data_IF_116112448758
#
_entry.id   IF_116112448758
#
_cell.length_a   1.000
_cell.length_b   1.000
_cell.length_c   1.000
_cell.angle_alpha   90.00
_cell.angle_beta   90.00
_cell.angle_gamma   90.00
#
_symmetry.space_group_name_H-M   'P 1'
#
loop_
_entity.id
_entity.type
_entity.pdbx_description
1 polymer ?
#
# COMPACT_ATOMS: atom_id res chain seq x y z
N UNK A 1 8.71 12.57 -4.71
CA UNK A 1 7.38 13.50 -4.66
C UNK A 1 8.70 14.96 -4.56
N UNK A 2 8.08 15.94 -5.35
CA UNK A 2 9.02 17.06 -5.40
C UNK A 2 7.80 18.12 -5.26
N UNK A 3 8.55 19.38 -4.37
CA UNK A 3 7.77 20.26 -3.69
C UNK A 3 8.40 21.45 -4.39
N UNK A 4 8.16 22.14 -5.35
CA UNK A 4 8.67 23.34 -5.47
C UNK A 4 7.86 24.74 -5.34
N UNK A 5 8.28 25.66 -4.01
CA UNK A 5 7.48 26.35 -3.25
C UNK A 5 8.29 27.54 -3.24
N UNK A 6 8.02 28.91 -3.00
CA UNK A 6 8.63 30.10 -2.78
C UNK A 6 8.38 30.97 -1.59
N UNK A 7 8.85 31.52 -0.70
CA UNK A 7 9.41 32.44 0.31
C UNK A 7 9.12 33.74 -0.24
N UNK A 8 8.13 34.09 0.08
CA UNK A 8 7.70 35.76 -0.09
C UNK A 8 8.72 36.31 0.59
N UNK A 9 9.78 37.44 -0.04
CA UNK A 9 10.38 38.22 0.96
C UNK A 9 9.75 39.44 1.71
N UNK A 10 10.82 40.00 2.24
CA UNK A 10 10.09 41.66 2.55
C UNK A 10 10.52 42.42 2.69
N UNK A 11 10.33 43.25 1.81
CA UNK A 11 11.42 44.57 1.05
C UNK A 11 11.31 45.35 2.06
N UNK A 12 12.83 46.16 1.75
CA UNK A 12 13.32 47.10 2.97
C UNK A 12 12.54 48.20 2.64
N UNK A 13 11.47 48.85 1.60
CA UNK A 13 11.02 49.96 1.53
C UNK A 13 9.28 49.38 1.73
N UNK A 14 8.68 49.57 2.19
CA UNK A 14 7.26 48.89 2.27
C UNK A 14 6.84 49.62 1.23
N UNK A 15 5.85 48.38 0.22
CA UNK A 15 5.42 49.16 -0.65
C UNK A 15 5.67 48.72 -2.12
N UNK A 16 7.10 48.72 -1.75
CA UNK A 16 7.92 48.53 -3.71
C UNK A 16 8.15 46.86 -3.83
N UNK A 17 8.30 46.70 -4.97
CA UNK A 17 8.44 45.56 -5.49
C UNK A 17 9.84 45.65 -5.88
N UNK A 18 11.01 45.10 -4.86
CA UNK A 18 11.95 44.99 -5.47
C UNK A 18 12.29 44.06 -6.08
N UNK A 19 13.66 44.00 -7.11
CA UNK A 19 14.40 42.99 -8.20
C UNK A 19 14.70 41.64 -7.07
N UNK A 20 14.55 40.69 -7.10
CA UNK A 20 14.89 39.63 -6.55
C UNK A 20 16.02 38.90 -6.52
N UNK A 21 17.04 39.72 -7.21
CA UNK A 21 18.66 39.57 -7.35
C UNK A 21 18.96 40.88 -6.57
N UNK A 22 18.79 41.97 -5.90
CA UNK A 22 19.12 42.64 -5.04
C UNK A 22 18.88 42.29 -3.75
N UNK A 23 19.93 42.17 -2.86
CA UNK A 23 20.00 41.18 -1.70
C UNK A 23 19.80 42.95 -0.82
N UNK A 24 20.01 44.12 -0.89
CA UNK A 24 20.18 45.36 -0.46
C UNK A 24 18.77 45.94 0.10
N UNK A 25 18.21 45.67 -1.20
CA UNK A 25 16.75 45.71 -1.47
C UNK A 25 15.67 44.96 -0.69
N UNK A 26 16.05 44.16 0.16
CA UNK A 26 15.15 43.45 0.76
C UNK A 26 15.71 43.22 2.39
N UNK A 27 14.58 43.17 3.15
CA UNK A 27 15.24 43.03 4.72
C UNK A 27 15.29 41.61 4.87
N UNK A 28 14.09 40.89 4.07
CA UNK A 28 14.29 39.78 4.08
C UNK A 28 14.17 38.97 2.99
N UNK A 29 15.16 38.67 2.29
CA UNK A 29 15.37 38.04 0.45
C UNK A 29 14.43 36.94 0.13
N UNK A 30 13.49 37.38 -0.67
CA UNK A 30 12.79 35.96 -1.21
C UNK A 30 13.40 34.88 -1.27
N UNK A 31 13.01 33.52 -1.06
CA UNK A 31 13.83 32.31 -0.96
C UNK A 31 13.06 31.56 -2.13
N UNK A 32 13.64 30.40 -3.20
CA UNK A 32 13.37 29.49 -3.63
C UNK A 32 13.88 28.28 -3.22
N UNK A 33 13.02 27.21 -2.66
CA UNK A 33 13.46 25.72 -2.22
C UNK A 33 12.03 24.42 -3.17
N UNK A 34 13.29 23.61 -3.06
CA UNK A 34 12.95 22.34 -3.26
C UNK A 34 12.81 21.25 -2.76
N UNK A 35 11.88 20.83 -2.33
CA UNK A 35 11.46 19.75 -0.92
C UNK A 35 11.12 18.35 -1.92
N UNK A 36 12.17 17.23 -1.43
CA UNK A 36 11.99 15.99 -2.41
C UNK A 36 11.97 15.00 -0.72
N UNK A 37 11.09 14.20 -1.09
CA UNK A 37 10.22 13.28 -0.26
C UNK A 37 11.07 11.95 -0.83
N UNK A 38 11.78 10.85 -0.49
CA UNK A 38 12.06 9.88 -1.22
C UNK A 38 11.84 8.81 -0.19
N UNK A 39 10.86 7.96 -0.64
CA UNK A 39 10.51 6.96 0.34
C UNK A 39 10.92 5.53 -0.34
N UNK A 40 11.84 4.74 0.11
CA UNK A 40 12.24 3.28 -0.47
C UNK A 40 11.47 2.68 -0.60
N UNK A 41 11.08 1.83 -1.50
CA UNK A 41 9.88 0.80 -2.04
C UNK A 41 10.25 -0.26 -2.34
N UNK A 42 9.64 -1.70 -2.04
CA UNK A 42 10.69 -2.56 -2.78
C UNK A 42 9.82 -3.36 -3.26
N UNK A 43 9.89 -3.98 -4.21
CA UNK A 43 9.48 -4.29 -5.42
C UNK A 43 7.82 -5.28 -5.64
N UNK A 44 7.14 -5.79 -4.42
CA UNK A 44 6.17 -5.77 -3.82
C UNK A 44 5.13 -4.97 -3.50
N UNK A 45 5.79 -3.91 -2.60
CA UNK A 45 4.41 -2.84 -2.52
C UNK A 45 4.38 -2.10 -3.57
N UNK A 46 2.81 -2.38 -4.16
CA UNK A 46 1.57 -1.90 -4.48
C UNK A 46 0.04 -1.98 -4.26
N UNK A 47 -0.95 -1.48 -5.03
CA UNK A 47 -2.23 -2.11 -5.24
C UNK A 47 -2.63 -3.40 -5.91
N UNK A 48 -3.51 -4.45 -5.67
CA UNK A 48 -3.41 -5.55 -6.65
C UNK A 48 -5.14 -5.62 -6.23
N UNK A 49 -5.54 -5.92 -7.06
CA UNK A 49 -6.82 -6.58 -7.35
C UNK A 49 -6.51 -8.19 -6.84
N UNK A 50 -7.41 -8.49 -6.03
CA UNK A 50 -7.11 -9.68 -5.01
C UNK A 50 -8.59 -10.89 -5.17
N UNK A 51 -8.47 -11.97 -5.68
CA UNK A 51 -9.51 -12.72 -5.41
C UNK A 51 -8.82 -14.23 -4.47
N UNK A 52 -10.55 -15.05 -4.34
CA UNK A 52 -9.59 -16.11 -3.93
C UNK A 52 -11.01 -17.07 -3.01
N UNK A 53 -10.43 -17.50 -2.64
CA UNK A 53 -11.49 -18.52 -1.50
C UNK A 53 -10.69 -18.70 -0.27
N UNK A 54 -12.28 -18.05 0.67
CA UNK A 54 -12.21 -18.08 1.89
C UNK A 54 -12.45 -19.67 2.68
N UNK A 55 -11.80 -19.87 3.37
CA UNK A 55 -12.67 -21.24 4.48
C UNK A 55 -12.43 -20.52 6.07
N UNK A 56 -13.51 -20.09 6.07
CA UNK A 56 -13.53 -19.52 7.43
C UNK A 56 -14.34 -20.45 8.67
N UNK A 57 -13.55 -20.52 9.77
CA UNK A 57 -14.19 -21.57 11.12
C UNK A 57 -14.51 -20.66 11.87
N UNK A 58 -15.78 -20.65 12.74
CA UNK A 58 -15.88 -19.85 13.66
C UNK A 58 -16.70 -20.45 14.63
N UNK A 59 -16.22 -21.14 15.93
CA UNK A 59 -17.02 -21.54 17.12
C UNK A 59 -17.54 -22.92 16.42
N UNK A 60 -16.07 -23.51 15.58
CA UNK A 60 -15.89 -25.27 15.47
C UNK A 60 -17.37 -25.16 13.92
N UNK A 61 -17.95 -24.47 13.61
CA UNK A 61 -18.55 -23.94 12.04
C UNK A 61 -17.38 -23.44 11.21
N UNK A 62 -17.57 -24.43 9.99
CA UNK A 62 -16.89 -23.89 9.05
C UNK A 62 -18.01 -23.35 7.74
N UNK A 63 -17.69 -22.19 6.82
CA UNK A 63 -18.07 -22.07 5.76
C UNK A 63 -17.00 -21.23 4.78
N UNK A 64 -17.48 -21.60 3.19
CA UNK A 64 -16.70 -21.18 2.26
C UNK A 64 -17.17 -19.73 1.69
N UNK A 65 -16.73 -18.74 1.33
CA UNK A 65 -16.95 -17.50 0.68
C UNK A 65 -15.93 -17.17 -0.38
N UNK A 66 -16.06 -17.36 -1.75
CA UNK A 66 -15.69 -17.18 -2.89
C UNK A 66 -15.82 -15.59 -3.21
N UNK A 67 -14.34 -15.06 -3.17
CA UNK A 67 -13.91 -13.34 -3.45
C UNK A 67 -13.64 -13.17 -4.66
N UNK A 68 -14.46 -13.43 -5.67
CA UNK A 68 -14.41 -12.85 -6.85
C UNK A 68 -15.51 -12.40 -8.00
N UNK A 69 -14.87 -11.00 -8.68
CA UNK A 69 -15.69 -10.05 -9.00
C UNK A 69 -16.36 -10.82 -10.93
N UNK A 70 -16.94 -10.47 -11.50
CA UNK A 70 -17.54 -10.67 -12.86
C UNK A 70 -16.27 -10.79 -13.93
N UNK A 71 -15.43 -9.26 -13.29
CA UNK A 71 -14.53 -9.05 -14.51
C UNK A 71 -13.20 -9.05 -13.25
N UNK A 72 -12.11 -9.18 -13.66
CA UNK A 72 -11.13 -8.53 -12.47
C UNK A 72 -10.56 -7.26 -12.02
N UNK A 73 -11.17 -6.19 -12.63
CA UNK A 73 -11.31 -4.90 -12.16
C UNK A 73 -12.76 -4.49 -11.57
N UNK A 74 -13.84 -5.45 -10.83
CA UNK A 74 -14.42 -5.39 -10.30
C UNK A 74 -13.95 -6.48 -8.87
N UNK A 75 -12.76 -7.11 -8.70
CA UNK A 75 -12.15 -7.46 -7.76
C UNK A 75 -12.17 -6.53 -6.86
N UNK A 76 -11.80 -6.88 -5.49
CA UNK A 76 -11.17 -6.34 -4.08
C UNK A 76 -9.90 -5.52 -4.14
N UNK A 77 -9.93 -4.75 -4.08
CA UNK A 77 -8.60 -3.98 -3.93
C UNK A 77 -7.95 -4.56 -3.10
N UNK A 78 -6.97 -4.47 -2.66
CA UNK A 78 -5.52 -4.78 -1.82
C UNK A 78 -4.32 -3.91 -1.90
N UNK A 79 -3.96 -3.45 -0.63
CA UNK A 79 -2.48 -2.80 0.00
C UNK A 79 -1.58 -3.89 0.48
N UNK A 80 -0.57 -3.92 -0.35
CA UNK A 80 0.62 -4.78 0.17
C UNK A 80 1.67 -3.49 0.28
N UNK A 81 2.55 -2.99 1.53
CA UNK A 81 3.01 -2.20 2.00
C UNK A 81 4.54 -2.67 2.24
N UNK A 82 5.38 -1.91 1.92
CA UNK A 82 7.08 -2.14 2.08
C UNK A 82 7.22 -2.22 3.55
N UNK A 83 7.59 -3.09 3.95
CA UNK A 83 7.80 -3.44 5.72
C UNK A 83 9.30 -3.06 5.84
N UNK A 84 10.06 -3.81 4.63
CA UNK A 84 11.74 -3.76 5.07
C UNK A 84 12.22 -4.22 3.15
N UNK A 85 13.40 -4.34 3.20
CA UNK A 85 13.89 -4.56 1.48
C UNK A 85 13.31 -5.82 1.30
N UNK A 86 12.92 -6.82 2.43
CA UNK A 86 12.54 -7.99 1.63
C UNK A 86 11.24 -8.54 2.20
N UNK A 87 10.24 -7.27 3.13
CA UNK A 87 9.25 -8.11 3.73
C UNK A 87 8.36 -6.70 3.13
N UNK A 88 7.36 -7.33 3.38
CA UNK A 88 5.87 -6.90 2.84
C UNK A 88 5.02 -6.45 4.22
N UNK A 89 3.96 -5.27 4.44
CA UNK A 89 2.58 -5.81 5.86
C UNK A 89 1.45 -5.92 4.46
N UNK A 90 0.64 -6.94 5.05
CA UNK A 90 -1.00 -7.15 4.26
C UNK A 90 -1.70 -7.10 5.32
N UNK A 91 -2.57 -6.59 5.52
CA UNK A 91 -3.96 -6.60 6.21
C UNK A 91 -5.01 -7.69 5.85
N UNK A 92 -5.55 -8.92 6.39
CA UNK A 92 -6.46 -9.71 6.82
C UNK A 92 -7.27 -9.51 7.55
N UNK A 93 -8.80 -9.54 7.14
CA UNK A 93 -9.44 -9.41 7.85
C UNK A 93 -11.21 -10.48 7.38
N UNK A 94 -11.83 -10.82 8.77
CA UNK A 94 -12.85 -11.51 9.02
C UNK A 94 -13.72 -10.82 9.33
N UNK A 95 -15.22 -10.94 9.07
CA UNK A 95 -16.27 -10.40 9.92
C UNK A 95 -16.98 -11.42 10.31
N UNK A 96 -17.13 -11.21 11.94
CA UNK A 96 -17.90 -12.20 12.57
C UNK A 96 -19.14 -12.47 12.49
N UNK A 97 -20.03 -13.52 13.09
CA UNK A 97 -21.51 -14.01 13.05
C UNK A 97 -22.05 -13.15 13.65
N UNK A 98 -21.16 -11.73 15.11
CA UNK A 98 -21.74 -11.08 15.93
C UNK A 98 -21.50 -9.25 14.70
N UNK A 99 -21.48 -9.66 13.68
CA UNK A 99 -21.44 -8.57 12.76
C UNK A 99 -19.56 -7.70 12.89
N UNK A 100 -18.88 -7.92 14.23
CA UNK A 100 -17.83 -7.51 14.95
C UNK A 100 -16.71 -7.55 13.54
N UNK A 101 -15.98 -7.09 13.09
CA UNK A 101 -14.79 -7.17 12.41
C UNK A 101 -13.65 -7.87 12.96
N UNK A 102 -12.51 -8.90 12.96
CA UNK A 102 -11.50 -8.75 13.73
C UNK A 102 -10.39 -8.76 12.25
N UNK A 103 -8.87 -8.57 12.77
CA UNK A 103 -8.25 -8.18 11.55
C UNK A 103 -6.89 -8.57 12.23
N UNK A 104 -5.84 -9.32 11.03
CA UNK A 104 -4.84 -9.54 11.67
C UNK A 104 -3.87 -8.97 10.53
N UNK A 105 -2.37 -8.32 10.78
CA UNK A 105 -1.65 -7.82 10.22
C UNK A 105 -0.46 -9.15 9.89
N UNK A 106 -0.32 -9.36 8.87
CA UNK A 106 0.15 -10.23 8.23
C UNK A 106 1.73 -9.94 7.75
N UNK A 107 2.60 -10.65 8.13
CA UNK A 107 4.23 -10.51 7.05
C UNK A 107 4.50 -11.14 6.52
N UNK A 108 4.99 -10.77 5.28
CA UNK A 108 5.15 -11.06 3.50
C UNK A 108 6.84 -11.12 3.63
N UNK A 109 7.44 -12.12 4.14
CA UNK A 109 8.94 -12.20 3.44
C UNK A 109 9.33 -13.35 2.44
N UNK A 110 10.02 -12.37 1.20
CA UNK A 110 10.45 -12.53 0.07
C UNK A 110 11.60 -13.16 -0.26
N UNK A 111 12.01 -13.98 -0.79
CA UNK A 111 13.38 -14.63 -1.06
C UNK A 111 13.55 -13.89 -2.41
N UNK A 112 15.02 -13.79 -3.12
CA UNK A 112 15.61 -13.54 -4.15
C UNK A 112 14.84 -14.14 -5.43
N UNK A 113 14.07 -15.58 -5.79
CA UNK A 113 13.16 -16.24 -6.31
C UNK A 113 11.61 -15.58 -6.30
N UNK A 114 11.88 -15.30 -5.57
CA UNK A 114 9.97 -14.47 -5.54
C UNK A 114 8.98 -15.47 -4.60
N UNK A 115 9.95 -16.39 -3.66
CA UNK A 115 9.20 -17.42 -2.69
C UNK A 115 8.58 -16.62 -1.75
N UNK A 116 7.28 -16.51 -1.25
CA UNK A 116 7.07 -16.34 -0.27
C UNK A 116 6.79 -16.51 1.01
N UNK A 117 6.81 -16.32 2.76
CA UNK A 117 6.98 -16.73 3.50
C UNK A 117 5.51 -15.85 4.37
N UNK A 118 4.41 -16.36 5.21
CA UNK A 118 3.51 -15.57 5.39
C UNK A 118 3.39 -15.90 6.99
N UNK A 119 3.58 -14.87 7.73
CA UNK A 119 4.02 -15.18 9.16
C UNK A 119 2.52 -13.94 9.72
N UNK A 120 2.22 -14.18 11.31
CA UNK A 120 1.58 -12.71 11.80
C UNK A 120 2.62 -11.64 12.45
N UNK A 121 2.26 -10.38 12.25
CA UNK A 121 2.64 -9.37 12.65
C UNK A 121 1.81 -9.02 13.87
N UNK A 122 0.64 -9.75 14.36
CA UNK A 122 -0.03 -8.89 15.20
C UNK A 122 -0.06 -10.15 16.57
N UNK A 123 0.53 -9.62 17.99
CA UNK A 123 0.59 -9.94 19.53
C UNK A 123 -0.93 -11.02 19.03
N UNK A 124 -1.01 -12.06 19.85
CA UNK A 124 -2.41 -12.93 20.28
C UNK A 124 -2.66 -14.02 19.02
N UNK A 125 -2.21 -13.36 17.66
CA UNK A 125 -2.36 -14.10 16.61
C UNK A 125 -1.29 -14.76 15.71
N UNK A 126 -1.99 -15.74 15.17
CA UNK A 126 -0.53 -16.54 14.36
C UNK A 126 -1.13 -16.40 13.11
N UNK A 127 -0.02 -17.36 11.71
CA UNK A 127 -0.52 -17.07 10.85
C UNK A 127 0.89 -17.93 10.02
N UNK A 128 0.53 -18.58 9.59
CA UNK A 128 1.34 -19.56 8.53
C UNK A 128 1.22 -19.34 7.21
N UNK A 129 2.33 -19.78 6.07
CA UNK A 129 1.67 -19.70 4.73
C UNK A 129 2.51 -19.81 3.86
N UNK A 130 2.98 -20.00 2.19
CA UNK A 130 3.45 -19.81 1.61
C UNK A 130 2.34 -19.15 0.10
N UNK A 131 3.88 -18.49 -0.89
CA UNK A 131 3.21 -18.06 -1.76
C UNK A 131 4.16 -17.84 -2.86
N UNK A 132 4.12 -17.54 -3.88
CA UNK A 132 5.01 -17.33 -5.23
C UNK A 132 4.61 -16.11 -6.01
N UNK A 133 5.34 -14.91 -6.20
CA UNK A 133 5.44 -13.40 -7.08
C UNK A 133 5.93 -13.86 -7.71
N UNK A 134 5.35 -13.70 -9.21
CA UNK A 134 6.04 -13.95 -11.01
C UNK A 134 5.62 -12.78 -11.07
N UNK A 135 7.23 -11.91 -12.07
CA UNK A 135 6.51 -10.76 -12.86
C UNK A 135 6.01 -11.47 -14.16
N UNK A 136 4.93 -10.16 -14.23
CA UNK A 136 4.38 -10.17 -15.16
C UNK A 136 4.04 -11.74 -15.90
N UNK A 137 3.43 -12.45 -14.37
CA UNK A 137 2.85 -14.09 -14.42
C UNK A 137 1.21 -13.82 -15.11
N UNK A 138 0.50 -12.64 -14.55
CA UNK A 138 -0.57 -12.64 -15.17
C UNK A 138 -0.71 -12.18 -16.61
N UNK A 139 -1.40 -13.06 -17.78
CA UNK A 139 -1.18 -12.75 -18.44
C UNK A 139 -2.13 -11.78 -19.68
N UNK A 140 -2.37 -10.91 -20.17
CA UNK A 140 -3.29 -9.96 -20.89
C UNK A 140 -4.35 -9.73 -19.61
N UNK A 141 -3.66 -9.80 -18.24
CA UNK A 141 -4.99 -9.55 -17.43
C UNK A 141 -5.74 -8.45 -17.28
N UNK A 142 -5.63 -7.08 -16.66
CA UNK A 142 -6.46 -6.30 -16.34
C UNK A 142 -5.45 -4.96 -17.73
N UNK A 143 -6.65 -3.91 -18.25
CA UNK A 143 -5.78 -3.33 -19.20
C UNK A 143 -5.31 -3.86 -20.64
N UNK A 144 -5.28 -4.81 -20.84
CA UNK A 144 -5.07 -5.80 -21.97
C UNK A 144 -3.40 -5.85 -21.76
N UNK A 145 -3.18 -5.94 -20.31
CA UNK A 145 -1.65 -5.80 -20.37
C UNK A 145 -0.61 -7.20 -19.53
N UNK A 146 0.33 -7.69 -19.53
CA UNK A 146 1.01 -8.69 -18.47
C UNK A 146 1.07 -7.96 -17.60
N UNK A 147 0.40 -8.36 -15.88
CA UNK A 147 1.10 -8.06 -15.12
C UNK A 147 1.42 -8.92 -13.91
N UNK A 148 2.22 -8.36 -13.20
CA UNK A 148 2.48 -9.11 -11.63
C UNK A 148 1.55 -9.99 -11.22
N UNK A 149 1.93 -10.80 -11.03
CA UNK A 149 1.08 -11.72 -9.65
C UNK A 149 1.37 -12.38 -8.88
N UNK A 150 1.26 -12.21 -7.48
CA UNK A 150 1.58 -13.37 -6.50
C UNK A 150 0.34 -14.30 -6.19
N UNK A 151 0.35 -15.19 -5.66
CA UNK A 151 -0.13 -16.47 -5.36
C UNK A 151 0.47 -16.51 -3.87
N UNK A 152 -0.89 -16.52 -2.82
CA UNK A 152 -0.76 -16.48 -1.52
C UNK A 152 -1.81 -17.99 -1.05
N UNK A 153 -1.32 -19.02 0.02
CA UNK A 153 -1.77 -20.17 0.52
C UNK A 153 -1.68 -19.80 1.85
N UNK A 154 -2.20 -19.54 2.70
CA UNK A 154 -2.06 -19.42 4.09
C UNK A 154 -3.40 -19.57 5.10
N UNK A 155 -3.36 -19.53 6.51
CA UNK A 155 -4.03 -19.80 7.59
C UNK A 155 -3.70 -18.99 8.51
N UNK A 156 -4.69 -18.14 8.76
CA UNK A 156 -4.83 -17.01 10.27
C UNK A 156 -5.44 -17.57 11.21
N UNK A 157 -4.68 -17.65 12.47
CA UNK A 157 -5.71 -18.05 13.77
C UNK A 157 -5.95 -16.63 14.60
N UNK A 158 -7.14 -16.57 14.58
CA UNK A 158 -7.63 -14.81 15.16
C UNK A 158 -7.65 -14.74 16.41
N UNK A 159 -7.35 -15.94 16.91
CA UNK A 159 -7.29 -16.35 18.62
C UNK A 159 -9.43 -16.64 18.54
N UNK A 160 -9.31 -17.19 19.55
CA UNK A 160 -11.40 -17.05 20.57
C UNK A 160 -11.89 -17.76 19.41
N UNK A 161 -12.00 -18.81 18.84
CA UNK A 161 -12.26 -19.60 17.85
C UNK A 161 -12.37 -18.92 16.25
N UNK A 162 -11.55 -18.01 16.18
CA UNK A 162 -11.69 -18.15 14.49
C UNK A 162 -10.56 -17.94 13.91
N UNK A 163 -10.82 -18.88 12.54
CA UNK A 163 -9.57 -19.23 11.74
C UNK A 163 -10.19 -18.97 10.31
N UNK A 164 -9.07 -18.80 9.46
CA UNK A 164 -9.56 -18.44 8.14
C UNK A 164 -8.37 -19.41 7.70
N UNK A 165 -8.68 -20.12 6.49
CA UNK A 165 -7.90 -20.66 5.59
C UNK A 165 -7.71 -20.26 4.25
N UNK A 166 -7.26 -19.59 3.66
CA UNK A 166 -6.88 -18.61 2.14
C UNK A 166 -6.23 -19.17 1.10
N UNK A 167 -6.80 -19.24 -0.28
CA UNK A 167 -5.97 -19.14 -1.29
C UNK A 167 -6.20 -17.87 -2.01
N UNK A 168 -5.27 -17.12 -2.35
CA UNK A 168 -5.59 -16.19 -3.18
C UNK A 168 -4.76 -15.78 -3.74
N UNK A 169 -5.20 -14.79 -5.15
CA UNK A 169 -4.66 -14.46 -6.15
C UNK A 169 -4.49 -13.00 -6.14
N UNK A 170 -3.46 -12.45 -6.36
CA UNK A 170 -3.06 -10.99 -6.27
C UNK A 170 -2.54 -10.31 -7.70
N UNK A 171 -3.32 -9.51 -8.39
CA UNK A 171 -2.84 -8.99 -9.89
C UNK A 171 -2.78 -7.79 -9.92
N UNK A 172 -1.35 -6.94 -9.95
CA UNK A 172 -0.86 -6.17 -9.65
C UNK A 172 -2.06 -4.82 -10.79
N UNK A 173 -2.23 -4.09 -9.92
CA UNK A 173 -3.24 -3.08 -10.42
C UNK A 173 -2.38 -2.02 -10.81
N UNK A 174 -1.52 -1.26 -9.56
CA UNK A 174 -0.61 -0.20 -10.08
C UNK A 174 0.33 -0.30 -8.58
N UNK A 175 1.46 0.00 -9.36
CA UNK A 175 2.60 -0.08 -8.15
C UNK A 175 3.28 1.19 -7.54
N UNK A 176 3.57 0.69 -6.69
CA UNK A 176 3.53 2.18 -5.60
C UNK A 176 2.40 2.88 -5.16
N UNK A 177 2.98 4.60 -5.13
CA UNK A 177 2.06 5.70 -5.34
C UNK A 177 0.85 5.51 -6.69
N UNK A 178 -0.22 5.52 -6.88
CA UNK A 178 -0.74 5.37 -7.92
C UNK A 178 -0.86 6.24 -8.86
N UNK A 179 -0.78 7.65 -9.16
CA UNK A 179 -0.35 8.67 -9.69
C UNK A 179 1.15 9.04 -10.08
N UNK A 180 1.85 8.52 -9.76
CA UNK A 180 3.36 8.79 -10.11
C UNK A 180 3.67 10.14 -9.25
N UNK A 181 2.57 11.16 -9.36
CA UNK A 181 2.89 12.51 -8.43
C UNK A 181 1.95 12.48 -7.25
N UNK A 182 2.02 11.90 -6.30
CA UNK A 182 1.48 13.01 -5.11
C UNK A 182 1.16 14.53 -4.96
N UNK A 183 0.24 14.85 -6.26
CA UNK A 183 -0.78 16.19 -5.68
C UNK A 183 -0.78 16.19 -4.58
N UNK A 184 0.19 16.44 -3.63
CA UNK A 184 0.12 17.88 -2.62
C UNK A 184 -0.24 18.68 -3.11
N UNK A 185 -1.63 18.73 -3.15
CA UNK A 185 -2.45 20.85 -3.22
C UNK A 185 -1.73 21.06 -2.03
N UNK A 186 -0.51 21.88 -1.37
CA UNK A 186 -0.47 22.42 -0.11
C UNK A 186 -1.59 23.27 0.15
N UNK A 187 -2.54 22.81 1.01
CA UNK A 187 -3.09 23.19 1.79
C UNK A 187 -2.66 23.48 3.12
N UNK A 188 -1.00 24.40 3.05
CA UNK A 188 -0.73 25.01 3.76
C UNK A 188 -0.99 26.05 4.12
N UNK A 189 -2.32 26.43 4.76
CA UNK A 189 -2.99 27.30 5.37
C UNK A 189 -1.92 28.02 6.45
N UNK A 190 -1.05 28.80 6.21
CA UNK A 190 -0.26 29.37 6.71
C UNK A 190 -0.99 30.09 8.19
N UNK A 191 -0.62 29.46 9.61
CA UNK A 191 -0.64 30.52 10.67
C UNK A 191 0.12 31.57 10.80
#
# INVERSE_FOLDING_TARGET
MCIRDSLSGSPAVAGTTPVRTDASAWLIAPKDYILYCVKFMNPWDGYYFRRGTDKITENGQTHEVKREGATIEKDEVSHITTKSLKECNFEVSVNKADGSKVTCNLKLTFDDNGNCTVTSDTEGMTASGTGKFVEKGAKLAWGNKDRDILTLNYKVDFGSGIVLETSDQFVAQTRGNTNGIVQFSPQYIRK
#
